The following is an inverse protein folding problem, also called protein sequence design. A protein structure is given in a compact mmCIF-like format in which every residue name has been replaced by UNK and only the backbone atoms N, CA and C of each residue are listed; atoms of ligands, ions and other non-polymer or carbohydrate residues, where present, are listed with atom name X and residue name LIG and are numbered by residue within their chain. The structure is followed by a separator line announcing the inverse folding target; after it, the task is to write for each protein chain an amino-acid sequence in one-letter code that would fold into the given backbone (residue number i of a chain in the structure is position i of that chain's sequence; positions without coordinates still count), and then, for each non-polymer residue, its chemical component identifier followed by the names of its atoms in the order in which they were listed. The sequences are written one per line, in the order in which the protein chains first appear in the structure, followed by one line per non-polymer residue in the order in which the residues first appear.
data_IF_802759446962
#
_entry.id   IF_802759446962
#
_cell.length_a   1.000
_cell.length_b   1.000
_cell.length_c   1.000
_cell.angle_alpha   90.00
_cell.angle_beta   90.00
_cell.angle_gamma   90.00
#
_symmetry.space_group_name_H-M   'P 1'
#
loop_
_entity.id
_entity.type
_entity.pdbx_description
1 polymer ?
#
# COMPACT_ATOMS: atom_id res chain seq x y z
N UNK A 1 -8.72 2.70 36.66
CA UNK A 1 -7.58 1.61 35.83
C UNK A 1 -7.96 1.16 34.95
N UNK A 2 -9.27 0.26 34.80
CA UNK A 2 -9.55 -0.71 33.79
C UNK A 2 -9.45 0.24 32.22
N UNK A 3 -9.83 1.66 32.12
CA UNK A 3 -10.79 1.58 31.03
C UNK A 3 -9.30 2.59 30.22
N UNK A 4 -8.82 2.61 30.99
CA UNK A 4 -7.45 3.43 30.59
C UNK A 4 -6.43 2.28 29.80
N UNK A 5 -5.81 1.22 30.38
CA UNK A 5 -5.69 -0.04 29.74
C UNK A 5 -6.37 -0.31 28.28
N UNK A 6 -7.31 -0.53 28.52
CA UNK A 6 -7.94 -1.21 26.93
C UNK A 6 -7.79 -0.04 26.19
N UNK A 7 -7.90 1.50 26.13
CA UNK A 7 -7.73 2.11 25.18
C UNK A 7 -6.42 2.13 25.18
N UNK A 8 -5.37 2.07 26.16
CA UNK A 8 -3.84 2.10 25.29
C UNK A 8 -3.63 0.60 24.33
N UNK A 9 -4.40 -0.90 24.90
CA UNK A 9 -3.82 -1.48 24.25
C UNK A 9 -4.88 -1.33 22.80
N UNK A 10 -5.89 -1.34 22.29
CA UNK A 10 -6.30 -0.94 20.88
C UNK A 10 -5.86 0.38 20.31
N UNK A 11 -5.57 1.60 20.90
CA UNK A 11 -4.48 2.33 20.47
C UNK A 11 -3.11 1.40 20.02
N UNK A 12 -2.50 0.68 20.45
CA UNK A 12 -1.14 0.31 20.38
C UNK A 12 -1.94 -0.74 19.05
N UNK A 13 -2.33 -1.50 19.21
CA UNK A 13 -3.09 -2.50 18.00
C UNK A 13 -3.19 -1.59 17.02
N UNK A 14 -3.96 -0.54 17.06
CA UNK A 14 -4.16 0.37 15.91
C UNK A 14 -3.20 1.01 14.98
N UNK A 15 -2.34 1.64 15.90
CA UNK A 15 -1.30 2.36 15.48
C UNK A 15 -0.31 1.10 14.69
N UNK A 16 -0.02 -0.48 15.38
CA UNK A 16 0.69 -1.37 14.79
C UNK A 16 0.01 -1.82 13.13
N UNK A 17 -1.31 -1.56 13.60
CA UNK A 17 -1.93 -2.16 11.75
C UNK A 17 -1.56 -1.31 10.51
N UNK A 18 -1.75 0.30 11.51
CA UNK A 18 -1.77 1.49 10.58
C UNK A 18 -0.36 1.62 9.85
N UNK A 19 0.98 1.57 10.66
CA UNK A 19 2.71 1.37 10.22
C UNK A 19 2.64 0.94 9.09
N UNK A 20 2.46 -0.37 8.57
CA UNK A 20 2.11 -1.18 7.86
C UNK A 20 2.09 -0.41 6.08
N UNK A 21 1.55 0.59 6.05
CA UNK A 21 1.22 1.27 4.61
C UNK A 21 1.30 2.19 4.23
N UNK A 22 2.33 3.22 4.80
CA UNK A 22 3.08 3.99 4.58
C UNK A 22 3.52 4.17 3.46
N UNK A 23 3.71 5.45 2.25
CA UNK A 23 4.58 5.33 1.62
C UNK A 23 6.29 5.68 2.06
N UNK A 24 7.14 4.90 1.75
CA UNK A 24 8.72 5.39 2.13
C UNK A 24 8.87 6.88 1.73
N UNK A 25 9.39 7.55 2.80
CA UNK A 25 10.34 8.60 2.42
C UNK A 25 11.47 8.39 2.71
N UNK A 26 11.99 7.98 0.99
CA UNK A 26 13.28 7.87 0.64
C UNK A 26 14.29 9.30 0.78
N UNK A 27 14.57 9.83 0.87
CA UNK A 27 15.83 10.96 1.33
C UNK A 27 16.90 10.97 0.16
N UNK A 28 17.29 9.47 0.31
CA UNK A 28 18.44 9.00 -0.62
C UNK A 28 17.69 7.18 -0.90
N UNK A 29 18.61 6.76 -1.60
CA UNK A 29 18.95 6.95 -2.66
C UNK A 29 18.58 4.90 -3.49
N UNK A 30 18.50 4.49 -5.02
CA UNK A 30 18.29 5.43 -6.52
C UNK A 30 16.69 5.25 -6.71
N UNK A 31 16.10 5.27 -7.71
CA UNK A 31 15.14 5.03 -8.99
C UNK A 31 14.33 3.84 -8.81
N UNK A 32 14.14 2.80 -7.75
CA UNK A 32 13.29 2.05 -6.86
C UNK A 32 12.06 2.69 -6.98
N UNK A 33 11.05 2.60 -8.04
CA UNK A 33 9.71 3.26 -8.22
C UNK A 33 8.68 1.52 -7.03
N UNK A 34 8.21 2.29 -6.02
CA UNK A 34 7.68 1.81 -5.34
C UNK A 34 6.10 1.40 -5.22
N UNK A 35 5.33 0.23 -5.79
CA UNK A 35 3.82 0.65 -6.03
C UNK A 35 2.80 -0.07 -5.21
N UNK A 36 2.44 0.58 -4.32
CA UNK A 36 1.40 -0.75 -3.09
C UNK A 36 0.11 -1.09 -3.98
N UNK A 37 -0.65 -2.04 -3.10
CA UNK A 37 -1.94 -2.39 -4.22
C UNK A 37 -2.58 -1.39 -3.22
N UNK A 38 -4.40 -1.41 -4.19
CA UNK A 38 -5.03 -0.91 -3.84
C UNK A 38 -6.52 -1.86 -3.19
N UNK A 39 -7.94 -1.59 -2.72
CA UNK A 39 -8.33 -2.48 -2.32
C UNK A 39 -9.46 -3.00 -3.85
N UNK A 40 -9.33 -2.12 -4.88
CA UNK A 40 -9.61 -2.71 -6.30
C UNK A 40 -8.69 -2.50 -7.27
N UNK A 41 -8.70 -3.82 -7.19
CA UNK A 41 -7.72 -4.43 -8.19
C UNK A 41 -6.76 -4.05 -10.01
N UNK A 42 -7.74 -3.27 -10.12
CA UNK A 42 -7.63 -2.08 -11.38
C UNK A 42 -6.91 -1.20 -11.03
N UNK A 43 -6.52 -1.14 -9.75
CA UNK A 43 -5.83 -0.01 -9.49
C UNK A 43 -4.50 -0.20 -8.65
N UNK A 44 -3.48 0.94 -8.18
CA UNK A 44 -2.54 0.78 -7.75
C UNK A 44 -2.27 2.13 -7.44
N UNK A 45 -1.38 2.18 -5.67
CA UNK A 45 -0.65 3.59 -5.83
C UNK A 45 0.81 3.73 -6.06
N UNK A 46 1.32 4.99 -6.92
CA UNK A 46 2.30 4.81 -7.21
C UNK A 46 3.25 5.75 -5.50
N UNK A 47 4.20 5.52 -5.08
CA UNK A 47 4.55 6.46 -4.37
C UNK A 47 5.37 7.26 -5.02
N UNK A 48 5.43 8.44 -4.56
CA UNK A 48 6.26 9.64 -5.28
C UNK A 48 6.17 10.38 -4.15
N UNK A 49 7.54 10.73 -3.63
CA UNK A 49 8.23 11.95 -2.87
C UNK A 49 7.46 11.45 -1.29
N UNK A 50 7.10 10.12 -1.04
CA UNK A 50 6.44 9.84 0.22
C UNK A 50 5.03 9.86 0.31
N UNK A 51 4.52 10.14 -1.08
CA UNK A 51 3.03 10.33 -0.39
C UNK A 51 2.59 9.23 -2.03
N UNK A 52 1.24 8.93 -2.24
CA UNK A 52 0.49 7.84 -2.47
C UNK A 52 -0.24 8.51 -3.29
N UNK A 53 0.00 7.95 -4.65
CA UNK A 53 -0.59 8.69 -5.94
C UNK A 53 -1.39 7.94 -6.79
N UNK A 54 -2.68 7.69 -6.55
CA UNK A 54 -3.65 6.50 -7.34
C UNK A 54 -3.23 6.67 -8.68
N UNK A 55 -3.27 5.78 -9.46
CA UNK A 55 -3.20 4.83 -10.72
C UNK A 55 -4.21 4.11 -11.04
N UNK A 56 -5.01 3.72 -12.50
CA UNK A 56 -5.49 2.88 -12.60
C UNK A 56 -4.28 2.01 -13.91
N UNK A 57 -5.17 0.50 -14.02
CA UNK A 57 -4.25 0.11 -15.00
C UNK A 57 -5.46 0.11 -16.07
N UNK A 58 -4.73 -0.33 -17.29
CA UNK A 58 -5.07 -0.16 -18.59
C UNK A 58 -6.50 -1.34 -18.22
N UNK A 59 -7.39 -0.80 -19.67
CA UNK A 59 -9.04 -1.63 -19.24
C UNK A 59 -8.52 -3.16 -19.06
N UNK A 60 -9.22 -3.49 -18.54
CA UNK A 60 -8.96 -5.24 -18.23
C UNK A 60 -7.58 -6.14 -17.66
N UNK A 61 -6.89 -4.87 -17.16
CA UNK A 61 -5.73 -5.28 -16.47
C UNK A 61 -5.84 -5.07 -14.90
N UNK A 62 -5.33 -6.07 -14.27
CA UNK A 62 -5.18 -5.69 -12.19
C UNK A 62 -3.66 -5.49 -12.17
N UNK A 63 -3.17 -4.79 -10.63
CA UNK A 63 -2.44 -4.60 -10.33
C UNK A 63 -1.57 -5.40 -9.64
N UNK A 64 -0.38 -6.51 -10.44
CA UNK A 64 0.63 -7.76 -10.11
C UNK A 64 1.26 -6.93 -9.24
N UNK A 65 1.43 -6.91 -7.06
CA UNK A 65 2.29 -6.62 -6.58
C UNK A 65 3.81 -6.78 -6.66
N UNK A 66 3.27 -8.82 -7.43
CA UNK A 66 4.79 -8.95 -7.37
C UNK A 66 5.81 -8.61 -8.39
N UNK A 67 5.20 -8.32 -9.37
CA UNK A 67 6.07 -7.87 -10.57
C UNK A 67 6.08 -6.15 -10.63
N UNK A 68 5.09 -5.72 -9.87
CA UNK A 68 4.92 -4.25 -9.82
C UNK A 68 4.57 -3.30 -11.05
N UNK A 69 3.75 -4.27 -11.74
CA UNK A 69 2.92 -3.95 -13.34
C UNK A 69 1.49 -4.35 -13.30
N UNK A 70 0.98 -3.76 -14.05
CA UNK A 70 -0.18 -4.07 -14.80
C UNK A 70 -0.39 -5.55 -15.40
N UNK A 71 -0.95 -6.45 -15.07
CA UNK A 71 -1.03 -7.75 -16.12
C UNK A 71 -2.44 -8.64 -15.69
N UNK A 72 -2.53 -9.41 -16.59
CA UNK A 72 -3.96 -10.44 -17.04
C UNK A 72 -4.46 -10.60 -15.52
N UNK A 73 -5.71 -10.32 -15.74
CA UNK A 73 -6.18 -10.95 -14.49
C UNK A 73 -6.02 -12.93 -13.17
N UNK A 74 -5.73 -13.84 -14.83
CA UNK A 74 -5.49 -14.55 -14.60
C UNK A 74 -4.29 -15.19 -13.63
N UNK A 75 -3.00 -13.88 -13.85
CA UNK A 75 -1.66 -13.97 -13.19
C UNK A 75 -1.45 -13.07 -11.98
N UNK A 76 -2.60 -12.67 -11.56
CA UNK A 76 -2.70 -11.55 -10.54
C UNK A 76 -3.38 -11.91 -9.11
N UNK A 77 -2.87 -12.01 -8.10
CA UNK A 77 -3.30 -12.51 -6.86
C UNK A 77 -3.65 -11.12 -6.25
N UNK A 78 -5.05 -10.90 -6.23
CA UNK A 78 -5.12 -9.64 -5.79
C UNK A 78 -5.62 -10.04 -4.02
#
# INVERSE_FOLDING_TARGET
MSRLIILLFSVIFLVAIVNGRECPTVENEKDIAVHLPHKDCSKYYACVKGKKIERKCPRGLLFNKTLQVCDFPERVKC
#
